data_IF_198104804450
#
_entry.id   IF_198104804450
#
_cell.length_a   1.000
_cell.length_b   1.000
_cell.length_c   1.000
_cell.angle_alpha   90.00
_cell.angle_beta   90.00
_cell.angle_gamma   90.00
#
_symmetry.space_group_name_H-M   'P 1'
#
loop_
_entity.id
_entity.type
_entity.pdbx_description
1 polymer ?
#
# COMPACT_ATOMS: atom_id res chain seq x y z
N UNK A 1 -6.44 -1.98 34.19
CA UNK A 1 -6.95 -2.78 32.45
C UNK A 1 -5.83 -2.03 31.42
N UNK A 2 -5.03 -0.87 31.87
CA UNK A 2 -3.87 -0.52 31.56
C UNK A 2 -2.51 -1.90 31.19
N UNK A 3 -2.54 -2.29 32.90
CA UNK A 3 -1.42 -3.31 32.41
C UNK A 3 -1.62 -4.92 32.19
N UNK A 4 -2.63 -5.12 32.16
CA UNK A 4 -3.15 -6.45 30.86
C UNK A 4 -3.07 -6.13 29.75
N UNK A 5 -3.11 -4.75 29.64
CA UNK A 5 -2.61 -4.58 27.77
C UNK A 5 -1.25 -4.36 27.62
N UNK A 6 -0.38 -3.70 28.28
CA UNK A 6 0.89 -4.21 28.13
C UNK A 6 0.95 -5.35 28.29
N UNK A 7 0.84 -6.23 29.19
CA UNK A 7 0.86 -7.84 29.23
C UNK A 7 0.63 -8.64 27.51
N UNK A 8 -0.59 -7.89 27.36
CA UNK A 8 -1.04 -8.33 26.09
C UNK A 8 -0.15 -8.34 24.71
N UNK A 9 0.25 -7.19 24.69
CA UNK A 9 1.25 -6.59 23.66
C UNK A 9 3.23 -7.11 23.88
N UNK A 10 3.22 -7.51 25.04
CA UNK A 10 4.29 -7.78 25.34
C UNK A 10 4.59 -9.14 24.94
N UNK A 11 3.28 -10.08 25.14
CA UNK A 11 3.26 -12.11 25.00
C UNK A 11 2.81 -11.90 23.07
N UNK A 12 2.05 -10.41 22.53
CA UNK A 12 2.26 -10.46 21.20
C UNK A 12 3.52 -10.15 20.23
N UNK A 13 4.46 -10.02 21.15
CA UNK A 13 5.45 -9.17 20.64
C UNK A 13 6.87 -10.45 21.00
N UNK A 14 6.12 -11.90 21.85
CA UNK A 14 7.26 -12.80 21.63
C UNK A 14 6.57 -13.23 21.05
N UNK A 15 5.30 -13.74 20.92
CA UNK A 15 4.56 -15.04 19.45
C UNK A 15 5.10 -14.39 18.32
N UNK A 16 4.78 -13.13 17.94
CA UNK A 16 5.57 -12.26 16.72
C UNK A 16 6.70 -13.13 16.17
N UNK A 17 7.50 -12.77 17.39
CA UNK A 17 9.35 -12.88 16.63
C UNK A 17 10.09 -14.25 16.63
N UNK A 18 9.29 -15.07 17.25
CA UNK A 18 9.46 -16.50 16.96
C UNK A 18 9.12 -17.51 16.30
N UNK A 19 8.50 -16.96 15.05
CA UNK A 19 7.94 -18.19 14.06
C UNK A 19 8.95 -17.55 13.09
N UNK A 20 9.86 -18.51 12.63
CA UNK A 20 10.41 -18.74 11.70
C UNK A 20 10.07 -18.32 10.07
N UNK A 21 8.69 -18.45 10.07
CA UNK A 21 7.77 -17.91 8.94
C UNK A 21 7.44 -16.46 8.90
N UNK A 22 7.40 -15.68 9.90
CA UNK A 22 7.49 -13.96 10.37
C UNK A 22 8.58 -13.52 10.21
N UNK A 23 9.51 -14.03 9.91
CA UNK A 23 10.90 -12.98 9.40
C UNK A 23 11.23 -12.72 8.01
N UNK A 24 10.70 -11.42 8.32
CA UNK A 24 10.92 -10.50 6.71
C UNK A 24 13.20 -11.08 6.36
N UNK A 25 12.91 -11.39 5.31
CA UNK A 25 14.10 -11.58 4.39
C UNK A 25 15.00 -10.53 3.96
N UNK A 26 15.90 -10.11 4.49
CA UNK A 26 16.88 -8.95 3.88
C UNK A 26 17.92 -9.35 2.82
N UNK A 27 17.00 -8.84 1.41
CA UNK A 27 17.80 -9.56 0.26
C UNK A 27 19.36 -8.89 0.18
N UNK A 28 20.15 -9.91 -0.42
CA UNK A 28 21.57 -9.32 -0.68
C UNK A 28 21.48 -8.25 -1.81
N UNK A 29 22.59 -7.48 -2.82
CA UNK A 29 22.23 -7.38 -3.93
C UNK A 29 22.48 -8.07 -4.75
N UNK A 30 22.35 -8.50 -5.68
CA UNK A 30 22.33 -9.16 -7.07
C UNK A 30 24.10 -9.37 -7.51
N UNK A 31 24.76 -10.27 -7.24
CA UNK A 31 25.87 -10.36 -7.79
C UNK A 31 26.37 -9.77 -8.90
N UNK A 32 27.28 -8.66 -8.70
CA UNK A 32 27.70 -7.64 -9.92
C UNK A 32 28.19 -8.47 -10.63
N UNK A 33 27.56 -8.70 -12.10
CA UNK A 33 27.80 -9.48 -12.83
C UNK A 33 29.18 -9.20 -13.78
N UNK A 34 30.62 -9.45 -14.08
CA UNK A 34 31.31 -8.71 -15.00
C UNK A 34 31.05 -7.99 -15.82
N UNK A 35 31.91 -7.04 -16.01
CA UNK A 35 31.71 -6.35 -17.74
C UNK A 35 32.18 -7.56 -18.62
N UNK A 36 30.90 -7.88 -18.91
CA UNK A 36 30.69 -8.66 -20.58
C UNK A 36 30.92 -7.96 -21.78
N UNK A 37 31.90 -8.24 -22.40
CA UNK A 37 32.01 -7.89 -23.60
C UNK A 37 31.50 -7.54 -24.75
N UNK A 38 31.11 -6.17 -25.06
CA UNK A 38 30.16 -6.15 -26.70
C UNK A 38 30.11 -6.99 -27.79
N UNK A 39 31.01 -7.68 -27.87
CA UNK A 39 31.28 -8.95 -29.12
C UNK A 39 30.59 -9.95 -29.72
N UNK A 40 30.34 -10.73 -28.62
CA UNK A 40 29.40 -11.90 -28.67
C UNK A 40 28.12 -11.66 -28.19
N UNK A 41 27.06 -11.13 -29.34
CA UNK A 41 25.45 -11.02 -29.32
C UNK A 41 25.06 -12.09 -27.98
N UNK A 42 24.59 -12.30 -27.17
CA UNK A 42 23.88 -12.47 -25.98
C UNK A 42 22.07 -12.65 -26.77
N UNK A 43 21.78 -11.93 -27.48
CA UNK A 43 20.51 -12.41 -27.73
C UNK A 43 20.12 -13.30 -28.56
N UNK A 44 19.03 -14.07 -28.59
CA UNK A 44 19.05 -14.93 -29.87
C UNK A 44 18.79 -14.45 -30.83
N UNK A 45 19.02 -15.88 -32.51
CA UNK A 45 18.27 -14.91 -33.73
C UNK A 45 17.29 -13.88 -33.40
N UNK A 46 17.63 -12.97 -34.11
CA UNK A 46 16.45 -11.92 -34.53
C UNK A 46 15.40 -12.71 -35.08
N UNK A 47 15.35 -13.11 -36.38
CA UNK A 47 14.50 -13.65 -37.15
C UNK A 47 13.86 -15.04 -36.35
N UNK A 48 14.05 -15.48 -35.03
CA UNK A 48 13.38 -16.56 -34.78
C UNK A 48 12.59 -15.95 -33.16
N UNK A 49 12.55 -14.54 -32.99
CA UNK A 49 12.03 -13.95 -31.92
C UNK A 49 11.09 -12.89 -32.64
N UNK A 50 11.08 -12.47 -33.67
CA UNK A 50 10.04 -11.72 -34.72
C UNK A 50 8.64 -11.88 -34.06
N UNK A 51 8.11 -10.55 -33.75
CA UNK A 51 8.00 -9.67 -33.67
C UNK A 51 8.77 -9.01 -32.00
N UNK A 52 9.06 -9.72 -31.32
CA UNK A 52 9.97 -9.44 -29.96
C UNK A 52 11.27 -9.13 -30.43
N UNK A 53 11.79 -7.95 -29.71
CA UNK A 53 13.42 -7.96 -30.05
C UNK A 53 13.89 -8.13 -28.05
N UNK A 54 15.09 -8.26 -28.51
CA UNK A 54 16.54 -8.45 -27.35
C UNK A 54 17.25 -7.38 -27.60
N UNK A 55 17.53 -6.79 -26.73
CA UNK A 55 18.86 -5.86 -26.46
C UNK A 55 19.20 -6.08 -25.08
N UNK A 56 21.14 -5.63 -24.93
CA UNK A 56 21.78 -5.58 -23.58
C UNK A 56 21.68 -4.40 -23.65
N UNK A 57 21.85 -3.72 -22.63
CA UNK A 57 22.18 -2.16 -22.16
C UNK A 57 23.96 -1.86 -22.12
N UNK A 58 24.35 -1.08 -21.37
CA UNK A 58 25.59 -0.77 -21.08
C UNK A 58 26.46 -1.46 -19.82
N UNK A 59 25.35 -2.10 -19.09
CA UNK A 59 25.58 -2.59 -17.96
C UNK A 59 25.67 -4.51 -18.25
N UNK A 60 25.21 -4.87 -19.19
CA UNK A 60 25.11 -6.18 -19.72
C UNK A 60 23.79 -6.53 -19.15
N UNK A 61 22.71 -5.68 -18.97
CA UNK A 61 21.33 -6.39 -18.47
C UNK A 61 20.48 -6.63 -19.85
N UNK A 62 20.19 -8.19 -20.03
CA UNK A 62 19.31 -8.71 -21.10
C UNK A 62 17.71 -7.96 -21.08
N UNK A 63 16.76 -7.48 -22.13
CA UNK A 63 15.85 -6.89 -21.98
C UNK A 63 15.12 -7.70 -23.19
N UNK A 64 14.41 -8.88 -23.01
CA UNK A 64 13.51 -9.38 -24.01
C UNK A 64 12.06 -8.57 -23.86
N UNK A 65 12.28 -7.58 -25.57
CA UNK A 65 10.81 -6.82 -25.30
C UNK A 65 9.73 -6.96 -26.41
N UNK A 66 8.74 -7.71 -26.21
CA UNK A 66 7.32 -8.81 -26.62
C UNK A 66 6.40 -7.71 -27.15
N UNK A 67 6.43 -6.45 -27.20
CA UNK A 67 5.07 -5.28 -26.89
C UNK A 67 5.00 -5.53 -28.57
N UNK A 68 5.37 -6.28 -29.30
CA UNK A 68 4.78 -6.33 -30.49
C UNK A 68 4.03 -7.44 -30.52
N UNK A 69 3.72 -8.50 -29.98
CA UNK A 69 2.74 -9.59 -30.05
C UNK A 69 1.27 -9.62 -30.07
N UNK A 70 0.68 -9.72 -30.49
CA UNK A 70 -0.82 -9.79 -30.28
C UNK A 70 -1.53 -11.07 -29.97
N UNK A 71 -1.29 -11.99 -29.92
CA UNK A 71 -1.90 -13.66 -29.42
C UNK A 71 -0.55 -14.20 -28.51
N UNK A 72 -1.60 -15.15 -27.77
CA UNK A 72 -0.83 -16.88 -26.76
C UNK A 72 -0.15 -17.17 -28.40
N UNK A 73 -0.39 -17.57 -29.38
CA UNK A 73 0.51 -18.65 -30.32
C UNK A 73 2.01 -17.86 -30.82
N UNK A 74 1.73 -16.44 -31.20
CA UNK A 74 2.94 -15.61 -30.67
C UNK A 74 4.06 -16.24 -30.26
N UNK A 75 3.30 -15.69 -28.70
CA UNK A 75 4.55 -15.59 -27.52
C UNK A 75 4.97 -17.08 -27.14
N UNK A 76 3.86 -17.71 -27.33
CA UNK A 76 4.54 -19.20 -27.38
C UNK A 76 5.18 -19.69 -28.09
N UNK A 77 4.95 -19.50 -29.70
CA UNK A 77 5.83 -19.70 -30.93
C UNK A 77 7.01 -19.05 -30.43
N UNK A 78 7.41 -17.65 -30.29
CA UNK A 78 8.85 -17.21 -29.71
C UNK A 78 9.69 -18.01 -28.75
N UNK A 79 8.90 -18.18 -28.05
CA UNK A 79 9.53 -19.11 -26.14
C UNK A 79 9.86 -20.59 -26.90
N UNK A 80 9.05 -21.18 -28.35
CA UNK A 80 9.65 -22.52 -28.50
C UNK A 80 10.62 -22.89 -29.03
N UNK A 81 11.63 -21.40 -29.43
CA UNK A 81 12.91 -21.64 -29.69
C UNK A 81 13.94 -21.84 -28.53
N UNK A 82 14.91 -22.43 -28.82
CA UNK A 82 16.16 -22.44 -28.13
C UNK A 82 16.72 -21.31 -27.72
N UNK A 83 16.88 -20.82 -26.68
CA UNK A 83 17.50 -19.44 -26.41
C UNK A 83 19.34 -19.77 -25.99
N UNK A 84 20.44 -19.02 -26.29
CA UNK A 84 21.62 -18.89 -26.15
C UNK A 84 22.01 -18.97 -24.61
N UNK A 85 21.12 -17.53 -23.85
CA UNK A 85 21.48 -17.38 -22.77
C UNK A 85 19.72 -17.53 -22.20
N UNK A 86 20.30 -18.04 -20.77
CA UNK A 86 18.30 -18.37 -19.78
C UNK A 86 17.84 -17.06 -18.73
N UNK A 87 18.83 -16.32 -18.38
CA UNK A 87 18.92 -15.18 -17.61
C UNK A 87 18.59 -13.87 -18.14
N UNK A 88 17.11 -13.82 -17.88
CA UNK A 88 17.09 -12.60 -18.58
C UNK A 88 16.93 -10.97 -17.20
N UNK A 89 17.50 -10.35 -17.47
CA UNK A 89 16.73 -8.98 -16.72
C UNK A 89 15.53 -8.80 -16.74
N UNK A 90 15.06 -8.54 -18.13
CA UNK A 90 13.57 -7.86 -18.06
C UNK A 90 12.48 -8.28 -19.07
N UNK A 91 11.80 -8.85 -19.31
CA UNK A 91 10.35 -9.12 -19.79
C UNK A 91 9.49 -8.28 -19.94
N UNK A 92 9.16 -7.31 -21.14
CA UNK A 92 8.07 -6.52 -21.58
C UNK A 92 6.97 -7.11 -22.32
N UNK A 93 5.97 -6.86 -22.23
CA UNK A 93 5.08 -7.02 -23.06
C UNK A 93 4.18 -5.51 -22.75
N UNK A 94 3.92 -4.83 -23.27
CA UNK A 94 3.47 -3.56 -23.04
C UNK A 94 2.84 -3.06 -24.08
N UNK A 95 1.41 -3.02 -23.83
CA UNK A 95 0.53 -2.96 -25.34
C UNK A 95 -0.39 -1.94 -24.77
N UNK A 96 -1.11 -1.20 -25.88
CA UNK A 96 -2.07 -0.09 -25.37
C UNK A 96 -3.34 -0.77 -24.92
N UNK A 97 -3.80 -0.23 -23.88
CA UNK A 97 -5.15 -1.01 -23.28
C UNK A 97 -6.37 -1.15 -24.33
N UNK A 98 -6.29 -0.06 -25.22
CA UNK A 98 -7.31 0.16 -26.31
C UNK A 98 -6.67 -0.56 -27.64
N UNK A 99 -5.54 -1.21 -27.41
CA UNK A 99 -5.65 -1.97 -28.88
C UNK A 99 -6.32 -3.21 -28.77
N UNK A 100 -7.13 -3.34 -30.25
CA UNK A 100 -8.25 -4.12 -29.97
C UNK A 100 -7.94 -5.41 -30.71
N UNK A 101 -6.44 -5.39 -31.77
CA UNK A 101 -5.33 -6.17 -32.26
C UNK A 101 -5.04 -7.16 -30.79
N UNK A 102 -4.88 -6.91 -29.68
CA UNK A 102 -4.34 -7.97 -28.47
C UNK A 102 -5.71 -8.43 -28.29
N UNK A 103 -5.40 -10.02 -28.56
CA UNK A 103 -5.55 -10.98 -28.04
C UNK A 103 -5.07 -12.03 -26.79
N UNK A 104 -4.43 -11.67 -26.49
CA UNK A 104 -3.58 -11.75 -25.65
C UNK A 104 -4.62 -11.83 -24.55
N UNK A 105 -4.40 -13.67 -24.02
CA UNK A 105 -5.78 -13.52 -22.62
C UNK A 105 -5.23 -14.33 -21.72
N UNK A 106 -4.26 -15.43 -21.76
CA UNK A 106 -3.72 -16.45 -21.25
C UNK A 106 -2.58 -16.69 -21.19
N UNK A 107 -1.44 -17.25 -20.19
CA UNK A 107 0.23 -17.21 -20.73
C UNK A 107 0.19 -19.21 -19.76
N UNK A 108 0.41 -19.61 -20.59
CA UNK A 108 0.47 -20.88 -20.07
C UNK A 108 1.74 -21.33 -18.97
N UNK A 109 1.82 -22.75 -18.71
CA UNK A 109 2.74 -22.59 -17.92
C UNK A 109 4.18 -23.43 -18.31
N UNK A 110 4.30 -23.24 -19.35
CA UNK A 110 5.01 -24.05 -20.13
C UNK A 110 5.54 -22.96 -21.14
N UNK A 111 5.13 -21.17 -21.46
CA UNK A 111 5.16 -20.46 -22.40
C UNK A 111 7.01 -20.25 -22.18
N UNK A 112 7.40 -20.11 -20.86
CA UNK A 112 9.10 -19.24 -21.27
C UNK A 112 9.44 -20.63 -20.85
N UNK A 113 9.64 -21.83 -20.84
CA UNK A 113 10.15 -22.79 -20.08
C UNK A 113 11.30 -22.65 -19.50
N UNK A 114 12.72 -22.52 -19.61
CA UNK A 114 13.71 -22.48 -18.68
C UNK A 114 14.28 -21.28 -18.59
N UNK A 115 13.71 -20.22 -19.17
CA UNK A 115 13.90 -18.77 -18.98
C UNK A 115 13.73 -18.36 -17.77
N UNK A 116 14.59 -17.56 -16.73
CA UNK A 116 14.24 -16.75 -15.76
C UNK A 116 14.27 -15.13 -16.17
N UNK A 117 13.50 -14.67 -15.52
CA UNK A 117 13.65 -13.44 -15.10
C UNK A 117 13.19 -12.87 -14.16
N UNK A 118 14.15 -11.44 -13.78
CA UNK A 118 14.34 -10.80 -12.65
C UNK A 118 13.44 -9.67 -13.01
N UNK A 119 12.94 -9.46 -14.05
CA UNK A 119 11.64 -7.95 -14.16
C UNK A 119 10.72 -8.65 -14.92
N UNK A 120 9.22 -8.98 -14.55
CA UNK A 120 8.45 -9.03 -15.47
C UNK A 120 7.41 -7.89 -15.32
N UNK A 121 7.32 -7.29 -16.96
CA UNK A 121 6.21 -6.57 -17.31
C UNK A 121 5.49 -7.00 -18.27
N UNK A 122 3.99 -7.14 -17.56
CA UNK A 122 3.21 -7.24 -19.20
C UNK A 122 1.79 -6.46 -18.57
N UNK A 123 1.74 -5.22 -19.14
CA UNK A 123 0.66 -4.38 -18.85
C UNK A 123 -0.14 -4.19 -20.24
N UNK A 124 -1.51 -3.67 -20.27
CA UNK A 124 -1.88 -3.15 -21.05
C UNK A 124 -2.43 -4.28 -21.96
N UNK A 125 -2.85 -5.37 -21.97
CA UNK A 125 -3.20 -6.38 -22.34
C UNK A 125 -4.25 -6.79 -22.43
N UNK A 126 -5.18 -7.83 -22.85
CA UNK A 126 -6.53 -8.89 -22.53
C UNK A 126 -5.97 -10.09 -21.90
N UNK A 127 -4.98 -9.92 -20.98
CA UNK A 127 -4.49 -10.93 -19.86
C UNK A 127 -5.50 -10.97 -18.75
N UNK A 128 -6.20 -12.71 -19.10
CA UNK A 128 -7.68 -12.76 -17.98
C UNK A 128 -6.91 -13.68 -16.76
N UNK A 129 -5.79 -14.77 -17.41
CA UNK A 129 -5.19 -15.42 -16.50
C UNK A 129 -3.59 -16.06 -16.24
N UNK A 130 -3.17 -16.26 -15.70
CA UNK A 130 -1.94 -16.74 -15.60
C UNK A 130 -1.20 -17.68 -15.04
N UNK A 131 -1.41 -19.06 -15.58
CA UNK A 131 -1.04 -20.73 -15.07
C UNK A 131 -0.25 -20.19 -13.56
N UNK A 132 -0.25 -21.16 -12.79
CA UNK A 132 0.47 -21.15 -11.58
C UNK A 132 2.28 -21.26 -11.85
N UNK A 133 2.75 -22.03 -12.71
CA UNK A 133 4.31 -22.79 -12.84
C UNK A 133 4.28 -21.56 -14.01
N UNK A 134 3.88 -20.44 -15.05
CA UNK A 134 4.58 -19.99 -15.65
C UNK A 134 5.97 -19.43 -15.43
N UNK A 135 6.07 -18.99 -14.03
CA UNK A 135 8.00 -18.32 -13.96
C UNK A 135 8.24 -18.91 -13.05
N UNK A 136 8.40 -20.41 -12.65
CA UNK A 136 8.60 -21.42 -11.62
C UNK A 136 10.04 -21.42 -11.71
N UNK A 137 11.13 -21.36 -12.94
CA UNK A 137 12.27 -20.98 -12.96
C UNK A 137 12.79 -20.39 -12.32
N UNK A 138 11.98 -18.86 -12.16
CA UNK A 138 12.11 -17.68 -11.67
C UNK A 138 12.16 -17.51 -10.57
N UNK A 139 11.75 -18.33 -9.48
CA UNK A 139 11.34 -18.39 -7.90
C UNK A 139 12.56 -17.61 -7.13
N UNK A 140 14.00 -17.76 -7.50
CA UNK A 140 15.19 -17.14 -6.78
C UNK A 140 15.60 -15.92 -7.60
N UNK A 141 14.74 -15.55 -8.81
CA UNK A 141 15.13 -14.34 -9.40
C UNK A 141 14.38 -13.17 -9.56
N UNK A 142 13.18 -13.90 -9.55
CA UNK A 142 12.36 -12.29 -9.77
C UNK A 142 11.91 -11.33 -8.61
N UNK A 143 11.88 -10.20 -8.99
CA UNK A 143 11.85 -9.16 -8.32
C UNK A 143 11.12 -8.20 -8.47
N UNK A 144 10.21 -8.03 -9.36
CA UNK A 144 9.62 -7.27 -10.25
C UNK A 144 8.28 -8.01 -11.29
N UNK A 145 7.20 -7.86 -10.79
CA UNK A 145 6.24 -8.41 -11.46
C UNK A 145 4.64 -7.38 -11.50
N UNK A 146 4.83 -6.83 -12.39
CA UNK A 146 3.71 -5.49 -13.28
C UNK A 146 2.80 -6.12 -14.16
N UNK A 147 1.77 -6.18 -13.55
CA UNK A 147 0.29 -7.06 -14.10
C UNK A 147 -0.54 -5.60 -14.52
N UNK A 148 -0.18 -4.71 -14.05
CA UNK A 148 -1.29 -3.40 -14.34
C UNK A 148 -2.02 -3.63 -15.30
N UNK A 149 -3.63 -2.67 -15.60
CA UNK A 149 -4.43 -2.50 -16.67
C UNK A 149 -4.07 -3.95 -17.39
N UNK A 150 -4.62 -5.04 -17.26
CA UNK A 150 -5.15 -6.33 -17.93
C UNK A 150 -6.63 -6.87 -17.08
N UNK A 151 -6.96 -7.91 -17.59
CA UNK A 151 -8.10 -8.10 -17.22
C UNK A 151 -8.08 -9.49 -16.11
N UNK A 152 -7.19 -9.51 -15.56
CA UNK A 152 -7.28 -10.71 -14.74
C UNK A 152 -7.75 -10.99 -13.48
N UNK A 153 -8.70 -11.69 -13.45
CA UNK A 153 -9.76 -12.27 -12.65
C UNK A 153 -9.26 -13.54 -11.04
N UNK A 154 -7.92 -14.18 -12.00
CA UNK A 154 -7.23 -15.18 -11.09
C UNK A 154 -5.91 -14.78 -11.13
N UNK A 155 -5.17 -15.18 -10.14
CA UNK A 155 -3.26 -15.06 -9.95
C UNK A 155 -3.12 -16.13 -8.97
N UNK A 156 -2.39 -16.88 -9.29
CA UNK A 156 -1.78 -18.12 -8.55
C UNK A 156 -1.17 -17.33 -7.21
N UNK A 157 -1.89 -16.47 -6.27
CA UNK A 157 -1.45 -16.20 -4.97
C UNK A 157 -0.55 -17.00 -4.17
N UNK A 158 -1.22 -18.36 -3.82
CA UNK A 158 -0.95 -19.14 -2.80
C UNK A 158 0.85 -19.74 -3.38
N UNK A 159 1.42 -19.39 -4.88
CA UNK A 159 2.84 -19.75 -4.78
C UNK A 159 3.53 -18.83 -4.53
N UNK A 160 2.89 -17.51 -3.94
CA UNK A 160 4.33 -16.56 -3.87
C UNK A 160 5.08 -16.55 -2.75
N UNK A 161 4.80 -17.41 -1.63
CA UNK A 161 5.84 -17.88 -0.91
C UNK A 161 6.72 -18.54 -1.57
N UNK A 162 7.15 -19.04 -2.79
CA UNK A 162 8.07 -19.69 -3.65
C UNK A 162 8.99 -18.82 -3.84
N UNK A 163 8.79 -17.65 -4.64
CA UNK A 163 9.11 -16.72 -4.89
C UNK A 163 10.03 -15.52 -3.79
N UNK A 164 11.47 -16.31 -3.85
CA UNK A 164 12.55 -15.64 -2.34
C UNK A 164 12.65 -14.20 -2.71
N UNK A 165 13.05 -14.04 -3.75
CA UNK A 165 13.14 -12.43 -4.06
C UNK A 165 12.19 -11.47 -4.56
N UNK A 166 10.90 -11.73 -4.92
CA UNK A 166 9.86 -11.05 -5.24
C UNK A 166 9.77 -9.89 -4.22
N UNK A 167 10.07 -8.49 -4.73
CA UNK A 167 10.07 -7.42 -3.79
C UNK A 167 8.95 -6.68 -4.55
N UNK A 168 8.42 -6.73 -5.40
CA UNK A 168 7.21 -5.63 -6.17
C UNK A 168 6.14 -6.64 -6.91
N UNK A 169 4.81 -6.90 -6.53
CA UNK A 169 4.13 -7.25 -7.10
C UNK A 169 2.74 -6.08 -7.43
N UNK A 170 2.51 -6.00 -8.64
CA UNK A 170 1.47 -4.35 -9.07
C UNK A 170 0.48 -5.40 -10.16
N UNK A 171 -1.08 -5.13 -9.07
CA UNK A 171 -1.74 -5.76 -10.07
C UNK A 171 -3.21 -4.83 -10.03
N UNK A 172 -2.95 -3.65 -10.38
CA UNK A 172 -3.90 -2.29 -10.15
C UNK A 172 -4.99 -2.75 -11.63
N UNK A 173 -5.77 -1.90 -11.34
CA UNK A 173 -6.72 -1.91 -12.45
C UNK A 173 -6.58 -3.49 -13.46
N UNK A 174 -7.33 -4.17 -12.67
CA UNK A 174 -7.73 -5.89 -13.59
C UNK A 174 -9.14 -6.03 -12.79
N UNK A 175 -9.38 -6.72 -13.19
CA UNK A 175 -10.89 -7.76 -12.53
C UNK A 175 -10.88 -8.78 -11.34
N UNK A 176 -10.09 -8.56 -10.39
CA UNK A 176 -9.97 -9.20 -9.12
C UNK A 176 -11.47 -8.75 -8.24
N UNK A 177 -12.14 -10.43 -8.16
CA UNK A 177 -13.36 -10.49 -7.37
C UNK A 177 -12.70 -10.51 -5.88
N UNK A 178 -11.67 -10.91 -5.50
CA UNK A 178 -11.31 -11.68 -4.38
C UNK A 178 -9.47 -11.47 -4.46
N UNK A 179 -9.16 -11.00 -3.18
CA UNK A 179 -7.29 -10.95 -2.72
C UNK A 179 -8.26 -12.37 -2.02
N UNK A 180 -6.99 -13.78 -2.50
CA UNK A 180 -7.11 -15.05 -1.35
C UNK A 180 -5.93 -14.04 -0.47
N UNK A 181 -6.14 -15.11 1.00
CA UNK A 181 -4.87 -15.29 1.92
C UNK A 181 -2.94 -15.79 0.89
N UNK A 182 -2.40 -14.75 1.42
CA UNK A 182 -1.20 -15.65 0.73
C UNK A 182 0.11 -15.21 1.56
N UNK A 183 1.14 -15.61 1.61
CA UNK A 183 2.35 -15.51 2.29
C UNK A 183 3.82 -15.09 1.38
N UNK A 184 4.81 -14.16 1.85
CA UNK A 184 5.31 -13.90 1.34
C UNK A 184 6.73 -12.96 2.33
N UNK A 185 8.19 -13.70 2.36
CA UNK A 185 8.96 -13.75 2.84
C UNK A 185 10.01 -12.01 2.12
N UNK A 186 9.50 -12.15 1.48
CA UNK A 186 10.69 -11.20 0.10
C UNK A 186 9.78 -9.46 0.01
N UNK A 187 8.34 -9.68 -0.18
CA UNK A 187 7.28 -8.83 -0.80
C UNK A 187 7.44 -7.30 0.00
N UNK A 188 7.59 -6.27 -0.91
CA UNK A 188 7.90 -4.96 0.04
C UNK A 188 6.76 -3.87 -0.40
N UNK A 189 6.55 -4.21 -1.91
CA UNK A 189 5.70 -3.13 -2.49
C UNK A 189 4.30 -3.88 -3.39
N UNK A 190 2.89 -4.34 -2.69
CA UNK A 190 2.07 -4.40 -2.84
C UNK A 190 0.84 -3.52 -3.38
N UNK A 191 0.66 -3.48 -5.32
CA UNK A 191 -0.44 -2.55 -5.31
C UNK A 191 -1.68 -3.31 -5.88
N UNK A 192 -2.68 -3.54 -5.26
CA UNK A 192 -3.98 -3.99 -5.73
C UNK A 192 -5.24 -3.21 -6.33
N UNK A 193 -4.51 -1.71 -6.73
CA UNK A 193 -5.80 -0.36 -6.43
C UNK A 193 -6.99 -1.21 -7.84
N UNK A 194 -7.53 -0.51 -7.78
CA UNK A 194 -8.87 0.08 -9.34
C UNK A 194 -9.41 -1.84 -9.65
N UNK A 195 -9.27 -2.94 -8.36
CA UNK A 195 -10.10 -3.69 -8.80
C UNK A 195 -11.36 -3.63 -7.72
N UNK A 196 -12.69 -3.10 -8.57
CA UNK A 196 -13.56 -2.59 -8.12
C UNK A 196 -14.33 -3.90 -7.22
N UNK A 197 -14.73 -3.57 -6.16
CA UNK A 197 -15.53 -4.94 -4.81
C UNK A 197 -14.50 -5.43 -4.71
N UNK A 198 -13.44 -5.43 -4.92
CA UNK A 198 -12.17 -6.55 -4.55
C UNK A 198 -12.57 -7.22 -2.72
N UNK A 199 -13.05 -8.30 -2.24
CA UNK A 199 -13.29 -8.74 -1.29
C UNK A 199 -11.76 -9.60 -0.78
N UNK A 200 -11.53 -9.54 0.48
CA UNK A 200 -10.75 -10.30 1.54
C UNK A 200 -10.92 -10.50 2.52
N UNK A 201 -9.88 -11.15 3.55
CA UNK A 201 -10.52 -11.59 4.59
C UNK A 201 -9.51 -11.09 5.57
N UNK A 202 -9.49 -10.72 7.11
CA UNK A 202 -9.12 -10.14 7.67
C UNK A 202 -7.82 -10.05 8.03
N UNK A 203 -7.23 -11.09 7.62
CA UNK A 203 -6.03 -12.29 7.94
C UNK A 203 -5.09 -11.50 6.69
N UNK A 204 -5.86 -11.36 5.30
CA UNK A 204 -5.29 -11.33 3.91
C UNK A 204 -3.35 -10.67 4.37
N UNK A 205 -3.01 -10.06 5.06
CA UNK A 205 -2.14 -9.59 5.45
C UNK A 205 -0.69 -9.97 6.59
N UNK A 206 -1.80 -11.54 7.20
CA UNK A 206 -1.26 -11.87 8.37
C UNK A 206 0.59 -12.29 8.16
N UNK A 207 0.24 -12.84 6.81
CA UNK A 207 1.87 -13.37 6.42
C UNK A 207 2.82 -12.86 5.29
N UNK A 208 2.76 -11.22 5.76
CA UNK A 208 3.32 -10.25 5.25
C UNK A 208 4.44 -9.58 5.62
N UNK A 209 5.23 -10.01 6.51
CA UNK A 209 6.10 -9.49 7.65
C UNK A 209 6.72 -8.05 7.00
N UNK A 210 7.51 -8.13 5.62
CA UNK A 210 7.84 -7.30 5.12
C UNK A 210 7.75 -6.39 4.12
N UNK A 211 5.76 -5.96 4.30
CA UNK A 211 5.48 -4.89 3.61
C UNK A 211 5.69 -3.26 3.70
N UNK A 212 6.45 -2.61 2.88
CA UNK A 212 6.71 -1.09 3.53
C UNK A 212 5.22 -0.36 2.76
N UNK A 213 4.94 -0.48 1.16
CA UNK A 213 3.90 0.08 0.51
C UNK A 213 2.79 -0.44 0.72
N UNK A 214 1.60 -0.42 0.69
CA UNK A 214 0.48 -1.68 0.37
C UNK A 214 -0.45 0.00 -0.40
N UNK A 215 -1.24 -0.45 -1.48
CA UNK A 215 -1.64 0.38 -1.64
C UNK A 215 -2.98 -0.66 -2.70
N UNK A 216 -4.33 0.16 -1.52
CA UNK A 216 -5.86 -0.38 -2.16
C UNK A 216 -6.78 0.48 -1.97
N UNK A 217 -6.30 1.22 -3.04
CA UNK A 217 -7.10 2.71 -3.94
C UNK A 217 -8.27 2.16 -4.68
N UNK A 218 -9.56 3.05 -4.41
CA UNK A 218 -10.94 2.19 -5.61
C UNK A 218 -10.84 0.95 -5.37
N UNK A 219 -10.86 0.23 -4.42
CA UNK A 219 -11.37 -1.48 -4.55
C UNK A 219 -12.38 -1.51 -3.93
N UNK A 220 -13.85 -0.11 -3.45
CA UNK A 220 -14.48 0.16 -2.88
C UNK A 220 -15.00 -0.81 -1.72
N UNK A 221 -13.73 -0.86 -0.85
CA UNK A 221 -13.84 -0.62 0.16
C UNK A 221 -14.92 -0.17 1.42
N UNK A 222 -15.52 -0.20 2.29
CA UNK A 222 -16.57 -0.11 2.77
C UNK A 222 -16.08 0.50 4.68
N UNK A 223 -15.34 -0.31 4.93
CA UNK A 223 -14.76 -0.73 6.23
C UNK A 223 -13.28 -1.40 6.09
N UNK A 224 -11.94 -1.13 7.14
CA UNK A 224 -10.92 -1.48 7.23
C UNK A 224 -10.96 -2.59 8.09
N UNK A 225 -10.70 -3.71 7.72
CA UNK A 225 -10.68 -4.90 9.08
C UNK A 225 -9.71 -4.57 10.00
N UNK A 226 -10.34 -4.96 11.58
CA UNK A 226 -9.49 -4.79 12.84
C UNK A 226 -8.30 -5.52 12.35
N UNK A 227 -7.30 -5.19 13.08
CA UNK A 227 -6.42 -6.24 12.99
C UNK A 227 -5.40 -6.53 11.98
N UNK A 228 -5.80 -6.10 10.72
CA UNK A 228 -4.75 -6.38 9.46
C UNK A 228 -3.94 -5.47 9.25
N UNK A 229 -3.29 -4.64 9.90
CA UNK A 229 -1.94 -4.61 9.87
C UNK A 229 -0.81 -4.83 11.41
N UNK A 230 -1.28 -5.80 12.08
CA UNK A 230 -0.79 -6.12 13.28
C UNK A 230 0.30 -6.73 13.44
N UNK A 231 1.05 -8.03 12.01
CA UNK A 231 1.91 -8.39 11.69
C UNK A 231 2.71 -7.22 10.90
N UNK A 232 2.41 -6.46 10.10
CA UNK A 232 3.21 -5.74 9.25
C UNK A 232 4.18 -4.84 10.31
N UNK A 233 6.07 -5.37 10.30
CA UNK A 233 6.78 -4.77 10.98
C UNK A 233 7.56 -3.50 10.22
N UNK A 234 7.18 -3.55 8.91
CA UNK A 234 8.08 -2.38 7.99
C UNK A 234 7.00 -1.20 7.16
N UNK A 235 5.44 -1.52 7.71
CA UNK A 235 4.98 -0.96 6.78
C UNK A 235 5.25 0.57 6.94
N UNK A 236 5.01 1.49 5.84
CA UNK A 236 5.64 2.58 6.30
C UNK A 236 4.54 3.66 5.29
N UNK A 237 3.87 2.83 4.50
CA UNK A 237 2.79 4.08 3.25
C UNK A 237 2.13 2.90 2.71
N UNK A 238 0.19 3.72 3.30
CA UNK A 238 -0.88 2.35 3.30
C UNK A 238 -1.70 3.86 2.65
N UNK A 239 -2.44 3.39 1.33
CA UNK A 239 -3.12 4.13 0.80
C UNK A 239 -4.81 3.06 0.39
N UNK A 240 -5.85 3.84 0.61
CA UNK A 240 -6.49 3.31 0.58
C UNK A 240 -7.89 4.76 0.16
N UNK A 241 -6.85 5.44 -0.69
CA UNK A 241 -7.54 6.46 -1.21
C UNK A 241 -8.73 6.24 -2.52
N UNK A 242 -10.02 6.85 -2.64
CA UNK A 242 -11.03 6.35 -3.46
C UNK A 242 -11.90 5.13 -3.12
N UNK A 243 -12.11 5.32 -1.60
CA UNK A 243 -12.52 4.03 -1.37
C UNK A 243 -14.10 4.28 -0.39
N UNK A 244 -14.96 3.70 0.01
CA UNK A 244 -16.05 3.99 0.34
C UNK A 244 -16.12 3.85 2.07
N UNK A 245 -15.31 3.87 2.50
CA UNK A 245 -15.04 4.00 4.32
C UNK A 245 -16.02 5.35 4.56
N UNK A 246 -16.65 4.62 6.22
CA UNK A 246 -17.67 5.47 6.43
C UNK A 246 -17.36 6.09 8.04
N UNK A 247 -17.07 5.07 8.08
CA UNK A 247 -16.44 5.33 9.49
C UNK A 247 -14.91 4.53 9.93
N UNK A 248 -13.76 5.15 11.02
CA UNK A 248 -12.22 4.24 11.60
C UNK A 248 -12.64 3.25 12.70
N UNK A 249 -12.75 2.15 12.40
CA UNK A 249 -12.93 1.17 13.99
C UNK A 249 -12.22 1.36 14.32
N UNK A 250 -11.98 0.92 16.07
CA UNK A 250 -10.83 0.75 17.20
C UNK A 250 -9.86 -0.28 16.15
N UNK A 251 -8.79 -0.07 16.26
CA UNK A 251 -7.90 -0.69 15.19
C UNK A 251 -7.51 -1.19 13.64
N UNK A 252 -8.57 0.09 13.16
CA UNK A 252 -8.81 -0.12 12.04
C UNK A 252 -6.87 0.20 11.35
N UNK A 253 -6.25 1.10 11.91
CA UNK A 253 -4.68 1.40 11.15
C UNK A 253 -4.35 0.68 13.09
N UNK A 254 -3.40 -0.62 12.56
CA UNK A 254 -2.88 -0.68 14.42
C UNK A 254 -1.66 -1.86 13.66
N UNK A 255 -0.34 -1.29 13.13
CA UNK A 255 0.68 -1.98 12.93
C UNK A 255 1.06 -2.19 14.26
N UNK A 256 2.06 -2.61 14.61
CA UNK A 256 2.82 -3.14 15.82
C UNK A 256 3.66 -1.96 16.52
N UNK A 257 4.08 -1.62 15.40
CA UNK A 257 5.68 -0.79 15.67
C UNK A 257 5.23 0.67 14.75
N UNK A 258 5.23 1.89 15.41
CA UNK A 258 4.99 3.55 15.14
C UNK A 258 6.50 3.16 13.35
N UNK A 259 5.51 3.17 12.85
CA UNK A 259 6.41 2.77 11.37
C UNK A 259 5.82 3.38 10.29
N UNK A 260 4.32 3.23 9.97
CA UNK A 260 3.41 4.13 9.01
C UNK A 260 4.25 5.80 8.73
N UNK A 261 4.60 6.22 7.79
CA UNK A 261 5.18 7.25 7.60
C UNK A 261 3.95 8.11 6.64
N UNK A 262 3.29 7.69 5.74
CA UNK A 262 2.19 7.85 5.16
C UNK A 262 0.82 7.30 5.20
N UNK A 263 -0.15 7.67 5.84
CA UNK A 263 -1.33 6.90 5.58
C UNK A 263 -2.25 7.98 4.40
N UNK A 264 -2.87 7.80 3.51
CA UNK A 264 -4.19 8.00 3.03
C UNK A 264 -5.27 7.14 3.00
N UNK A 265 -6.13 8.31 3.23
CA UNK A 265 -7.39 7.77 3.31
C UNK A 265 -8.22 8.92 2.53
N UNK A 266 -7.81 9.91 1.64
CA UNK A 266 -8.52 10.85 1.13
C UNK A 266 -9.63 10.34 -0.04
N UNK A 267 -10.86 11.20 -0.75
CA UNK A 267 -11.28 10.87 -1.24
C UNK A 267 -12.80 9.88 -0.98
N UNK A 268 -12.85 9.14 0.76
CA UNK A 268 -13.75 8.65 1.24
C UNK A 268 -15.21 9.15 1.28
N UNK A 269 -16.01 8.25 2.30
CA UNK A 269 -16.96 9.13 2.79
C UNK A 269 -16.77 9.26 4.73
N UNK A 270 -15.78 9.75 5.36
CA UNK A 270 -15.36 9.34 6.56
C UNK A 270 -15.72 10.11 7.35
N UNK A 271 -16.65 10.13 8.60
CA UNK A 271 -17.29 11.39 8.96
C UNK A 271 -17.31 10.55 10.37
N UNK A 272 -16.87 9.55 11.61
CA UNK A 272 -16.67 9.31 12.49
C UNK A 272 -15.01 8.32 12.36
N UNK A 273 -14.67 8.31 13.88
CA UNK A 273 -13.42 7.90 14.51
C UNK A 273 -14.11 6.90 15.98
N UNK A 274 -13.44 5.58 15.68
CA UNK A 274 -13.68 5.10 17.24
C UNK A 274 -12.29 5.61 17.89
N UNK A 275 -12.08 5.65 19.33
CA UNK A 275 -10.89 5.44 19.66
C UNK A 275 -10.02 4.70 19.15
N UNK A 276 -8.61 5.46 19.56
CA UNK A 276 -7.89 4.10 18.94
C UNK A 276 -7.64 3.38 17.98
N UNK A 277 -8.53 4.48 16.50
CA UNK A 277 -8.70 3.60 15.19
C UNK A 277 -7.36 3.89 14.25
N UNK A 278 -6.60 5.00 14.69
CA UNK A 278 -5.45 5.10 14.04
C UNK A 278 -4.27 5.23 15.15
N UNK A 279 -3.31 4.18 15.14
CA UNK A 279 -2.24 4.08 16.17
C UNK A 279 -0.84 3.57 14.59
N UNK A 280 0.55 3.61 15.64
CA UNK A 280 1.61 3.15 14.97
C UNK A 280 1.89 4.02 13.76
N UNK A 281 1.74 5.44 13.74
CA UNK A 281 2.36 6.65 12.73
C UNK A 281 3.45 6.77 13.78
N UNK A 282 4.26 7.28 12.47
CA UNK A 282 5.83 7.53 12.79
C UNK A 282 5.66 9.58 13.46
N UNK A 283 6.00 9.83 13.66
CA UNK A 283 6.42 11.06 14.81
C UNK A 283 5.94 12.47 13.16
N UNK A 284 6.77 12.15 12.43
CA UNK A 284 6.85 12.93 11.33
C UNK A 284 5.70 12.77 10.03
N UNK A 285 4.49 11.83 10.32
CA UNK A 285 3.94 10.81 9.30
C UNK A 285 3.09 11.97 8.39
N UNK A 286 2.43 11.90 7.67
CA UNK A 286 1.50 12.18 6.40
C UNK A 286 0.38 11.65 6.59
N UNK A 287 -0.76 12.53 7.15
CA UNK A 287 -1.97 11.71 6.90
C UNK A 287 -3.05 12.64 5.79
N UNK A 288 -3.49 11.83 5.46
CA UNK A 288 -4.53 12.81 4.05
C UNK A 288 -5.84 12.31 4.42
N UNK A 289 -6.53 13.24 5.17
CA UNK A 289 -7.88 12.75 5.05
C UNK A 289 -9.01 13.67 4.66
N UNK A 290 -8.26 14.28 3.23
CA UNK A 290 -8.79 15.37 2.15
C UNK A 290 -10.32 14.98 1.85
N UNK A 291 -11.14 15.23 1.75
CA UNK A 291 -12.18 15.37 0.70
C UNK A 291 -12.92 13.82 1.20
N UNK A 292 -13.38 14.22 2.37
CA UNK A 292 -14.44 13.03 3.34
C UNK A 292 -15.43 14.02 4.10
N UNK A 293 -16.40 13.44 4.69
CA UNK A 293 -17.71 13.89 5.43
C UNK A 293 -17.61 14.34 6.84
N UNK A 294 -15.78 14.80 7.06
CA UNK A 294 -15.60 14.74 8.73
C UNK A 294 -16.21 16.42 8.63
N UNK A 295 -16.65 16.40 10.02
CA UNK A 295 -18.01 17.76 10.37
C UNK A 295 -17.57 17.97 11.73
N UNK A 296 -16.43 17.30 13.11
CA UNK A 296 -16.49 17.48 13.85
C UNK A 296 -15.00 16.62 14.38
N UNK A 297 -14.20 16.91 15.44
CA UNK A 297 -12.81 16.39 15.72
C UNK A 297 -12.74 16.34 17.32
N UNK A 298 -13.90 15.32 17.60
CA UNK A 298 -13.82 15.57 19.65
C UNK A 298 -12.48 15.23 19.99
N UNK A 299 -11.82 15.76 20.83
CA UNK A 299 -10.74 15.32 21.57
C UNK A 299 -10.30 13.98 22.32
N UNK A 300 -11.12 13.20 22.45
CA UNK A 300 -11.09 12.25 23.05
C UNK A 300 -10.44 11.19 22.17
N UNK A 301 -11.51 10.95 20.85
CA UNK A 301 -11.11 10.38 19.49
C UNK A 301 -9.99 11.05 18.74
N UNK A 302 -9.50 12.20 18.18
CA UNK A 302 -8.51 12.82 17.37
C UNK A 302 -7.33 12.87 18.05
N UNK A 303 -7.37 13.43 19.14
CA UNK A 303 -5.97 13.75 20.29
C UNK A 303 -4.80 12.57 20.47
N UNK A 304 -5.25 11.32 20.44
CA UNK A 304 -4.31 10.51 20.51
C UNK A 304 -3.73 10.41 19.24
N UNK A 305 -4.07 9.98 18.18
CA UNK A 305 -3.58 9.95 16.59
C UNK A 305 -2.67 11.28 16.38
N UNK A 306 -3.19 12.95 16.62
CA UNK A 306 -2.67 13.71 16.14
C UNK A 306 -1.37 13.88 17.19
N UNK A 307 -1.27 13.35 18.97
CA UNK A 307 -0.01 13.43 19.69
C UNK A 307 1.08 12.31 18.71
N UNK A 308 0.99 11.57 17.86
CA UNK A 308 1.71 10.15 16.97
C UNK A 308 1.99 11.18 16.03
N UNK A 309 1.84 12.44 15.29
CA UNK A 309 2.24 12.58 14.58
C UNK A 309 2.71 14.89 14.70
N UNK A 310 3.14 14.94 15.75
CA UNK A 310 3.79 16.39 16.23
C UNK A 310 4.50 16.68 15.37
N UNK A 311 5.45 16.43 14.62
CA UNK A 311 6.29 16.43 13.40
C UNK A 311 5.80 16.52 12.18
N UNK A 312 4.85 16.41 11.66
CA UNK A 312 3.96 15.53 10.33
C UNK A 312 3.11 16.42 10.05
N UNK A 313 2.51 16.11 8.97
CA UNK A 313 0.98 16.48 8.80
C UNK A 313 -0.40 15.95 8.57
N UNK A 314 -1.36 16.66 8.68
CA UNK A 314 -2.57 16.39 8.37
C UNK A 314 -3.10 17.11 7.81
N UNK A 315 -3.91 16.32 6.24
CA UNK A 315 -4.46 17.42 5.40
C UNK A 315 -6.24 16.52 5.62
N UNK A 316 -6.75 17.88 6.14
CA UNK A 316 -8.11 18.13 6.34
C UNK A 316 -9.11 18.37 4.87
N UNK A 317 -8.36 19.23 3.94
CA UNK A 317 -8.94 19.90 3.21
C UNK A 317 -10.25 19.40 2.30
N UNK A 318 -11.53 19.62 1.88
CA UNK A 318 -12.42 19.62 1.28
C UNK A 318 -13.24 18.25 2.23
N UNK A 319 -13.45 18.82 3.87
CA UNK A 319 -14.47 18.45 4.66
C UNK A 319 -15.18 19.31 5.13
N UNK A 320 -16.42 19.18 5.72
CA UNK A 320 -17.25 20.15 6.08
C UNK A 320 -16.92 20.67 7.33
N UNK A 321 -16.11 21.06 8.30
CA UNK A 321 -15.52 21.26 9.38
C UNK A 321 -16.50 22.00 9.85
N UNK A 322 -17.40 22.19 11.67
CA UNK A 322 -18.19 22.88 12.16
C UNK A 322 -16.90 24.34 12.44
N UNK A 323 -15.65 24.13 13.00
CA UNK A 323 -15.15 24.20 14.11
C UNK A 323 -15.96 25.31 15.01
N UNK A 324 -16.38 24.78 16.04
CA UNK A 324 -16.57 24.71 17.20
C UNK A 324 -15.92 24.12 18.10
N UNK A 325 -17.04 24.50 19.61
CA UNK A 325 -15.90 24.21 20.42
C UNK A 325 -15.45 22.40 21.08
N UNK A 326 -15.57 21.55 20.00
CA UNK A 326 -15.53 20.52 19.93
C UNK A 326 -13.82 20.08 19.33
N UNK A 327 -13.50 21.38 18.42
CA UNK A 327 -11.65 21.30 17.88
C UNK A 327 -11.23 22.28 19.24
N UNK A 328 -11.74 22.85 19.89
CA UNK A 328 -11.06 23.87 20.99
C UNK A 328 -9.51 23.19 21.84
N UNK A 329 -9.44 21.94 21.48
CA UNK A 329 -8.38 21.64 21.87
C UNK A 329 -6.90 21.60 20.98
N UNK A 330 -7.33 22.26 19.97
CA UNK A 330 -6.08 22.40 19.17
C UNK A 330 -5.96 23.33 19.25
N UNK A 331 -6.69 24.14 19.94
CA UNK A 331 -6.64 25.82 20.40
C UNK A 331 -6.13 26.18 21.66
N UNK A 332 -6.39 25.58 22.76
CA UNK A 332 -6.40 25.83 24.25
C UNK A 332 -5.89 25.09 25.08
N UNK A 333 -5.69 23.79 24.67
CA UNK A 333 -4.92 22.23 25.36
C UNK A 333 -3.59 22.20 25.32
N UNK A 334 -2.89 23.05 24.86
CA UNK A 334 -1.52 23.00 24.87
C UNK A 334 -0.41 23.42 25.98
N UNK A 335 0.25 22.61 26.58
CA UNK A 335 1.12 22.71 27.65
C UNK A 335 2.47 23.99 27.09
N UNK A 336 2.11 24.43 26.17
CA UNK A 336 3.10 25.58 25.24
C UNK A 336 3.04 27.11 25.92
N UNK A 337 4.21 27.21 26.14
CA UNK A 337 3.93 29.35 26.24
C UNK A 337 2.66 29.73 25.36
N UNK A 338 2.86 29.03 23.65
CA UNK A 338 1.82 29.69 23.03
C UNK A 338 1.06 28.55 22.54
N UNK A 339 -0.45 28.68 23.13
CA UNK A 339 -1.52 27.72 22.89
C UNK A 339 -1.80 27.37 21.43
N UNK A 340 -1.34 27.77 20.73
CA UNK A 340 -1.13 27.46 18.91
C UNK A 340 -0.07 26.85 18.20
N UNK A 341 0.58 26.15 19.17
CA UNK A 341 2.00 26.06 18.74
C UNK A 341 2.14 24.32 18.48
N UNK A 342 0.79 23.37 19.16
CA UNK A 342 1.22 21.85 18.99
C UNK A 342 0.32 21.53 17.67
N UNK A 343 -0.91 21.73 17.72
CA UNK A 343 -1.65 20.56 17.11
C UNK A 343 -1.90 21.62 14.98
N UNK A 344 -1.84 22.91 15.36
CA UNK A 344 -2.38 23.66 14.47
C UNK A 344 -0.87 23.41 12.87
N UNK A 345 0.13 23.76 13.85
CA UNK A 345 1.39 23.87 12.90
C UNK A 345 1.55 22.75 11.33
N UNK A 346 0.65 20.94 12.43
CA UNK A 346 0.37 20.17 11.43
C UNK A 346 -0.91 19.69 10.67
N UNK A 347 -1.44 21.04 10.90
CA UNK A 347 -2.78 20.65 9.98
C UNK A 347 -2.37 21.94 8.74
N UNK A 348 -2.98 20.93 7.33
CA UNK A 348 -2.52 21.88 6.38
C UNK A 348 -3.28 23.20 5.98
N UNK A 349 -2.50 24.03 5.36
CA UNK A 349 -3.07 25.37 5.64
C UNK A 349 -4.15 25.97 4.30
N UNK A 350 -4.63 24.65 4.02
CA UNK A 350 -5.86 24.70 2.91
C UNK A 350 -7.08 24.16 3.92
N UNK A 351 -6.38 23.65 4.91
CA UNK A 351 -8.14 23.04 5.43
C UNK A 351 -9.03 24.47 6.41
N UNK A 352 -10.41 24.24 5.58
CA UNK A 352 -11.35 25.31 6.10
C UNK A 352 -12.51 24.26 7.03
N UNK A 353 -12.77 25.65 7.62
CA UNK A 353 -14.07 25.80 7.95
C UNK A 353 -15.90 25.65 7.10
N UNK A 354 -16.48 24.93 7.86
CA UNK A 354 -18.28 24.86 6.68
C UNK A 354 -18.18 26.28 6.14
N UNK A 355 -17.46 27.59 6.91
CA UNK A 355 -18.17 28.74 6.26
C UNK A 355 -17.26 29.27 5.61
N UNK A 356 -16.01 28.45 4.55
CA UNK A 356 -14.86 28.81 4.68
C UNK A 356 -13.57 29.50 4.97
N UNK A 357 -13.74 29.65 6.08
CA UNK A 357 -12.50 29.98 7.24
C UNK A 357 -11.86 29.26 7.76
N UNK A 358 -10.41 29.32 7.16
CA UNK A 358 -8.89 28.73 7.32
C UNK A 358 -8.65 28.41 8.91
N UNK A 359 -8.74 26.98 9.08
CA UNK A 359 -8.85 26.75 10.64
C UNK A 359 -7.48 27.31 10.89
N UNK A 360 -6.42 27.47 10.44
CA UNK A 360 -5.10 28.02 11.36
C UNK A 360 -5.26 29.22 11.61
N UNK A 361 -6.22 30.40 10.94
CA UNK A 361 -6.77 31.63 11.15
C UNK A 361 -7.78 31.77 12.26
N UNK A 362 -7.83 30.89 12.53
CA UNK A 362 -9.19 31.06 13.83
C UNK A 362 -8.69 31.54 15.19
N UNK A 363 -9.45 32.57 15.73
CA UNK A 363 -9.24 33.27 16.87
C UNK A 363 -9.15 32.73 18.27
N UNK A 364 -7.96 32.16 18.67
CA UNK A 364 -7.92 31.37 19.71
C UNK A 364 -8.51 32.50 20.87
N UNK A 365 -8.86 33.53 20.93
CA UNK A 365 -9.20 34.63 22.05
C UNK A 365 -11.22 34.08 22.11
N UNK A 366 -11.28 33.79 21.06
CA UNK A 366 -13.10 33.46 20.57
C UNK A 366 -13.26 31.92 21.75
N UNK A 367 -12.39 30.95 21.20
CA UNK A 367 -12.51 29.80 21.65
C UNK A 367 -12.39 29.92 23.90
N UNK A 368 -10.81 30.30 24.15
CA UNK A 368 -10.96 31.11 25.41
C UNK A 368 -12.32 31.08 26.31
N UNK A 369 -13.10 32.53 25.31
CA UNK A 369 -14.15 32.97 26.17
C UNK A 369 -15.06 32.13 26.27
N UNK A 370 -15.62 31.18 24.82
CA UNK A 370 -16.78 30.57 24.83
C UNK A 370 -16.44 29.58 25.06
N UNK A 371 -15.71 28.39 25.21
CA UNK A 371 -15.32 27.19 25.35
C UNK A 371 -15.29 26.90 26.58
N UNK A 372 -13.70 27.34 27.22
CA UNK A 372 -13.73 27.37 28.57
C UNK A 372 -14.65 26.94 29.18
N UNK A 373 -16.20 27.27 29.60
CA UNK A 373 -17.43 27.21 30.39
C UNK A 373 -17.46 25.66 30.29
N UNK A 374 -17.21 24.69 29.04
CA UNK A 374 -17.91 23.37 28.78
C UNK A 374 -17.18 22.19 29.15
N UNK A 375 -15.37 22.78 29.42
CA UNK A 375 -14.41 21.95 30.13
C UNK A 375 -14.21 21.51 31.58
N UNK A 376 -14.97 22.74 32.41
CA UNK A 376 -15.17 22.65 33.61
C UNK A 376 -16.44 21.95 33.81
N UNK A 377 -17.54 21.45 33.08
CA UNK A 377 -18.49 20.75 33.44
C UNK A 377 -18.79 19.07 33.59
N UNK A 378 -17.64 18.61 32.24
CA UNK A 378 -17.10 17.45 32.17
C UNK A 378 -16.41 17.27 33.64
N UNK A 379 -15.46 17.95 34.08
CA UNK A 379 -14.75 17.76 35.25
C UNK A 379 -15.02 17.77 36.72
N UNK A 380 -16.53 18.69 36.70
CA UNK A 380 -17.31 18.36 38.17
C UNK A 380 -18.10 17.59 38.17
N UNK A 381 -18.90 17.17 36.90
CA UNK A 381 -19.96 16.01 37.08
C UNK A 381 -18.88 14.43 37.81
N UNK A 382 -17.67 14.62 36.78
CA UNK A 382 -16.18 13.42 37.54
C UNK A 382 -16.24 13.29 38.79
N UNK A 383 -16.26 14.22 39.85
CA UNK A 383 -15.94 14.60 41.30
C UNK A 383 -16.98 14.22 41.97
N UNK A 384 -18.40 14.07 41.41
CA UNK A 384 -19.36 13.89 42.65
C UNK A 384 -20.04 12.78 42.61
N UNK A 385 -18.84 11.94 41.70
CA UNK A 385 -18.89 10.30 41.92
C UNK A 385 -18.11 9.16 42.60
N UNK A 386 -17.24 9.89 43.30
CA UNK A 386 -16.36 8.79 44.45
C UNK A 386 -15.86 9.28 45.55
#
# INVERSE_FOLDING_TARGET
MALRYVVAVLAALTVALTSEASKCVNLSPYPYEKEVRETDLPCPDKDQIMPCTCHTDTLGLMTMDCSLIHSNDELQRIFSFEFPFKHFYKLIIDHDPNDAENILTEIHSDTFKKLTFQRVVIRGTQLQTIDENVFHDSHDTLNLFDLRNNKLSKFPFETLFLYSRLETLLLDNNNFGALEKFGSTSLRILSIGYNSNLKFTNDVLEELPCIVTLNMDSIGLKYIPQHMFANLTQVYSISFNNNDLTVLREFSINPLLPTVGRLVLGNNRLSDFDQNSITGLKDNAIVDLTNNRITEMPEELCKPFFEQVINGMVDLTGNDLTCGCDMSWLYLNTTTVDPTQRYLPIITKHTTCFDGTQVIYLDVHVFEKHCNEMSRHISLLDLENY
#
